data_IF_939020005327
#
_entry.id   IF_939020005327
#
_cell.length_a   1.000
_cell.length_b   1.000
_cell.length_c   1.000
_cell.angle_alpha   90.00
_cell.angle_beta   90.00
_cell.angle_gamma   90.00
#
_symmetry.space_group_name_H-M   'P 1'
#
loop_
_entity.id
_entity.type
_entity.pdbx_description
1 polymer ?
#
# COMPACT_ATOMS: atom_id res chain seq x y z
N UNK A 1 34.10 50.05 14.70
CA UNK A 1 33.03 51.18 14.73
C UNK A 1 31.96 50.03 14.87
N UNK A 2 31.78 49.57 15.80
CA UNK A 2 30.54 48.91 16.44
C UNK A 2 29.20 49.13 16.84
N UNK A 3 27.53 48.62 15.92
CA UNK A 3 26.69 48.79 16.06
C UNK A 3 26.19 47.62 16.55
N UNK A 4 25.68 47.12 17.70
CA UNK A 4 25.32 46.57 18.47
C UNK A 4 23.42 47.22 17.91
N UNK A 5 22.25 45.99 17.39
CA UNK A 5 21.16 46.29 17.48
C UNK A 5 20.50 45.11 17.98
N UNK A 6 20.04 45.68 19.66
CA UNK A 6 19.38 44.78 20.16
C UNK A 6 17.74 44.56 19.85
N UNK A 7 17.43 43.46 19.86
CA UNK A 7 16.06 43.03 19.17
C UNK A 7 15.01 42.65 20.61
N UNK A 8 14.00 43.15 20.82
CA UNK A 8 12.74 42.83 21.33
C UNK A 8 12.19 41.95 21.52
N UNK A 9 12.22 41.00 22.34
CA UNK A 9 11.06 40.03 22.44
C UNK A 9 9.69 40.50 23.32
N UNK A 10 8.48 40.70 22.32
CA UNK A 10 7.59 40.55 22.63
C UNK A 10 7.02 39.52 23.71
N UNK A 11 6.47 40.27 25.17
CA UNK A 11 5.81 39.26 25.78
C UNK A 11 4.41 39.14 25.32
N UNK A 12 3.65 37.48 24.99
CA UNK A 12 2.34 37.22 25.33
C UNK A 12 1.85 37.20 26.15
N UNK A 13 0.88 37.90 26.68
CA UNK A 13 -0.04 37.71 27.64
C UNK A 13 -1.00 36.50 27.35
N UNK A 14 -1.05 35.41 28.77
CA UNK A 14 -1.40 34.43 28.92
C UNK A 14 -3.20 35.18 29.64
N UNK A 15 -4.02 34.89 28.30
CA UNK A 15 -5.20 35.29 28.80
C UNK A 15 -6.20 33.95 29.57
N UNK A 16 -6.16 34.00 30.62
CA UNK A 16 -7.27 33.28 31.49
C UNK A 16 -8.64 32.99 31.11
N UNK A 17 -8.76 31.76 30.79
CA UNK A 17 -10.63 31.44 30.04
C UNK A 17 -11.24 31.58 31.65
N UNK A 18 -12.61 31.68 31.56
CA UNK A 18 -13.19 31.84 32.68
C UNK A 18 -14.10 29.94 32.58
N UNK A 19 -14.41 29.42 34.31
CA UNK A 19 -14.81 28.10 33.81
C UNK A 19 -16.37 28.03 33.65
N UNK A 20 -16.61 27.10 32.79
CA UNK A 20 -17.97 26.84 32.34
C UNK A 20 -18.41 25.78 33.97
N UNK A 21 -19.36 25.94 34.65
CA UNK A 21 -20.27 25.20 35.23
C UNK A 21 -20.81 24.08 34.93
N UNK A 22 -20.71 22.94 35.00
CA UNK A 22 -20.71 21.54 34.78
C UNK A 22 -22.52 21.20 35.79
N UNK A 23 -23.62 21.71 34.93
CA UNK A 23 -25.13 21.79 35.46
C UNK A 23 -25.25 19.97 35.32
N UNK A 24 -25.08 19.38 36.44
CA UNK A 24 -25.31 17.50 36.61
C UNK A 24 -26.89 17.68 36.83
N UNK A 25 -27.87 17.35 35.52
CA UNK A 25 -28.55 16.78 35.29
C UNK A 25 -29.02 15.20 35.35
N UNK A 26 -29.58 15.06 37.09
CA UNK A 26 -29.92 14.35 37.64
C UNK A 26 -31.00 13.85 36.85
N UNK A 27 -31.58 12.42 35.88
CA UNK A 27 -32.05 12.02 35.68
C UNK A 27 -32.67 10.73 36.33
N UNK A 28 -34.40 10.08 36.58
CA UNK A 28 -34.98 9.53 37.88
C UNK A 28 -34.62 8.60 37.10
N UNK A 29 -34.00 7.23 37.85
CA UNK A 29 -33.86 5.65 37.68
C UNK A 29 -35.45 5.13 37.86
N UNK A 30 -36.06 5.09 36.16
CA UNK A 30 -36.97 3.85 36.16
C UNK A 30 -37.00 2.71 35.41
N UNK A 31 -36.95 2.00 37.73
CA UNK A 31 -36.56 0.21 37.19
C UNK A 31 -37.78 -0.25 36.34
N UNK A 32 -37.40 -0.64 35.45
CA UNK A 32 -38.20 -1.78 34.20
C UNK A 32 -36.95 -2.83 34.67
N UNK A 33 -37.92 -4.25 35.72
CA UNK A 33 -37.26 -5.13 35.72
C UNK A 33 -38.31 -6.15 34.77
N UNK A 34 -37.59 -6.84 33.58
CA UNK A 34 -37.74 -6.99 32.73
C UNK A 34 -37.12 -8.72 32.44
N UNK A 35 -37.44 -10.17 33.04
CA UNK A 35 -37.05 -11.10 33.10
C UNK A 35 -36.37 -11.42 31.48
N UNK A 36 -35.36 -11.80 31.80
CA UNK A 36 -34.50 -11.82 30.16
C UNK A 36 -34.08 -13.89 30.33
N UNK A 37 -35.43 -14.12 29.63
CA UNK A 37 -35.45 -15.32 29.06
C UNK A 37 -34.42 -15.68 27.99
N UNK A 38 -33.06 -16.69 28.60
CA UNK A 38 -32.00 -16.52 28.52
C UNK A 38 -32.14 -17.81 27.43
N UNK A 39 -32.81 -17.82 26.06
CA UNK A 39 -32.62 -18.44 25.25
C UNK A 39 -31.24 -19.11 25.03
N UNK A 40 -30.87 -20.14 25.22
CA UNK A 40 -29.45 -20.73 24.84
C UNK A 40 -29.86 -21.41 23.79
N UNK A 41 -29.89 -20.87 22.56
CA UNK A 41 -29.41 -21.31 21.56
C UNK A 41 -28.24 -21.86 21.08
N UNK A 42 -27.71 -23.15 21.34
CA UNK A 42 -26.95 -23.72 20.77
C UNK A 42 -27.08 -23.97 19.08
N UNK A 43 -26.70 -22.91 18.35
CA UNK A 43 -26.79 -23.51 16.80
C UNK A 43 -25.25 -24.51 17.17
N UNK A 44 -25.58 -25.94 17.05
CA UNK A 44 -24.08 -26.45 16.27
C UNK A 44 -23.49 -25.92 15.31
N UNK A 45 -22.93 -25.30 15.52
CA UNK A 45 -21.81 -25.10 13.69
C UNK A 45 -21.59 -27.02 13.39
N UNK A 46 -21.66 -26.85 12.41
CA UNK A 46 -21.47 -28.32 11.10
C UNK A 46 -19.78 -28.14 11.72
N UNK A 47 -19.73 -29.06 12.30
CA UNK A 47 -18.16 -29.31 11.65
C UNK A 47 -18.06 -30.14 10.53
N UNK A 48 -17.07 -28.91 9.85
CA UNK A 48 -16.36 -29.79 8.33
C UNK A 48 -16.93 -28.37 7.19
N UNK A 49 -16.65 -27.02 7.58
CA UNK A 49 -16.74 -25.73 6.48
C UNK A 49 -15.12 -26.17 6.69
N UNK A 50 -14.42 -26.67 5.82
CA UNK A 50 -13.33 -26.80 5.43
C UNK A 50 -13.03 -25.54 4.50
N UNK A 51 -12.83 -24.13 4.82
CA UNK A 51 -12.00 -23.43 3.94
C UNK A 51 -10.78 -23.77 3.20
N UNK A 52 -11.31 -24.49 1.88
CA UNK A 52 -10.71 -24.80 0.79
C UNK A 52 -9.85 -23.34 0.93
N UNK A 53 -9.03 -23.01 1.21
CA UNK A 53 -7.97 -21.90 0.32
C UNK A 53 -8.07 -22.06 -1.33
N UNK A 54 -9.32 -21.56 -1.46
CA UNK A 54 -9.80 -21.59 -3.03
C UNK A 54 -7.95 -20.36 -3.28
N UNK A 55 -7.40 -21.26 -3.84
CA UNK A 55 -6.09 -20.16 -4.80
C UNK A 55 -6.59 -19.56 -5.75
N UNK A 56 -6.55 -17.97 -4.82
CA UNK A 56 -7.37 -17.33 -6.48
C UNK A 56 -6.51 -17.77 -7.80
N UNK A 57 -7.89 -17.76 -8.50
CA UNK A 57 -7.54 -18.03 -9.91
C UNK A 57 -6.82 -16.81 -10.37
N UNK A 58 -6.10 -16.92 -10.73
CA UNK A 58 -5.08 -15.77 -12.30
C UNK A 58 -6.05 -15.30 -13.13
N UNK A 59 -6.76 -14.34 -13.32
CA UNK A 59 -7.38 -13.99 -14.57
C UNK A 59 -6.79 -13.59 -15.86
N UNK A 60 -7.69 -13.14 -16.35
CA UNK A 60 -7.46 -13.27 -18.31
C UNK A 60 -6.05 -12.53 -18.25
N UNK A 61 -5.94 -11.30 -17.39
CA UNK A 61 -4.72 -10.08 -17.81
C UNK A 61 -3.77 -11.05 -17.23
N UNK A 62 -3.43 -11.96 -16.46
CA UNK A 62 -2.06 -12.34 -15.74
C UNK A 62 -2.15 -13.53 -15.94
N UNK A 63 -2.41 -13.85 -17.20
CA UNK A 63 -1.88 -15.49 -18.10
C UNK A 63 -0.69 -14.84 -18.96
N UNK A 64 -0.16 -13.98 -19.54
CA UNK A 64 0.83 -13.47 -19.70
C UNK A 64 1.60 -12.99 -18.33
N UNK A 65 3.00 -14.00 -17.98
CA UNK A 65 3.50 -13.66 -17.00
C UNK A 65 4.48 -12.41 -17.10
N UNK A 66 4.72 -12.20 -18.42
CA UNK A 66 5.97 -10.90 -18.89
C UNK A 66 5.08 -9.59 -19.72
N UNK A 67 5.77 -8.80 -19.23
CA UNK A 67 5.28 -7.00 -19.69
C UNK A 67 6.08 -6.70 -20.44
N UNK A 68 6.07 -5.92 -21.77
CA UNK A 68 6.44 -5.42 -22.28
C UNK A 68 6.88 -4.34 -22.36
N UNK A 69 8.09 -3.06 -22.64
CA UNK A 69 7.64 -2.04 -22.54
C UNK A 69 6.23 -0.97 -23.42
N UNK A 70 6.12 -1.83 -24.66
CA UNK A 70 4.79 -1.05 -25.68
C UNK A 70 3.66 -1.07 -24.58
N UNK A 71 3.68 -2.29 -23.39
CA UNK A 71 2.37 -2.77 -23.06
C UNK A 71 2.91 -1.46 -21.51
N UNK A 72 3.57 -1.61 -20.79
CA UNK A 72 3.99 -1.23 -20.16
C UNK A 72 3.83 0.79 -20.56
N UNK A 73 4.33 1.54 -21.42
CA UNK A 73 4.62 3.00 -21.71
C UNK A 73 2.95 3.06 -21.17
N UNK A 74 1.66 2.73 -21.73
CA UNK A 74 0.90 3.62 -21.81
C UNK A 74 0.24 3.31 -20.26
N UNK A 75 0.55 2.55 -19.51
CA UNK A 75 -0.14 2.55 -18.12
C UNK A 75 0.85 3.76 -17.18
N UNK A 76 2.11 3.89 -17.73
CA UNK A 76 2.85 5.07 -16.51
C UNK A 76 1.82 6.30 -17.13
N UNK A 77 1.76 6.41 -18.48
CA UNK A 77 1.23 7.91 -18.53
C UNK A 77 -0.44 8.07 -18.43
N UNK A 78 -0.96 6.84 -18.15
CA UNK A 78 -2.40 7.04 -17.63
C UNK A 78 -2.71 5.96 -16.42
N UNK A 79 -2.35 6.20 -15.19
CA UNK A 79 -1.59 5.10 -14.52
C UNK A 79 -3.32 4.81 -13.84
N UNK A 80 -4.09 3.94 -13.67
CA UNK A 80 -5.35 3.54 -12.87
C UNK A 80 -5.52 2.50 -12.02
N UNK A 81 -6.53 2.76 -10.68
CA UNK A 81 -6.78 1.91 -8.95
C UNK A 81 -6.03 0.04 -9.53
N UNK A 82 -6.71 -0.04 -11.03
CA UNK A 82 -6.62 -1.60 -11.51
C UNK A 82 -5.11 -2.01 -11.58
N UNK A 83 -3.71 -1.24 -11.81
CA UNK A 83 -2.86 -1.90 -12.17
C UNK A 83 -1.98 -1.25 -10.88
N UNK A 84 -1.06 -1.50 -10.32
CA UNK A 84 -0.06 -1.52 -9.52
C UNK A 84 1.34 -1.80 -9.97
N UNK A 85 1.94 -0.46 -10.11
CA UNK A 85 3.44 -0.65 -10.50
C UNK A 85 4.19 -0.74 -9.71
N UNK A 86 5.31 -1.77 -9.48
CA UNK A 86 6.23 -2.01 -8.15
C UNK A 86 7.43 -2.17 -8.12
N UNK A 87 8.24 -1.03 -7.92
CA UNK A 87 9.74 -0.93 -7.69
C UNK A 87 10.01 -2.03 -6.19
N UNK A 88 11.06 -3.26 -7.36
CA UNK A 88 11.44 -3.75 -6.10
C UNK A 88 12.65 -4.04 -5.76
N UNK A 89 13.59 -2.56 -6.38
CA UNK A 89 14.72 -2.51 -5.99
C UNK A 89 14.74 -1.74 -4.66
N UNK A 90 16.13 -1.23 -4.36
CA UNK A 90 16.30 -1.28 -2.72
C UNK A 90 16.21 0.75 -2.65
N UNK A 91 16.12 1.32 -1.64
CA UNK A 91 15.64 2.56 -1.99
C UNK A 91 17.12 3.79 -2.17
N UNK A 92 17.93 3.00 -2.21
CA UNK A 92 19.19 3.46 -2.51
C UNK A 92 19.42 3.53 -4.38
N UNK A 93 18.36 2.36 -4.94
CA UNK A 93 18.52 2.58 -6.48
C UNK A 93 17.61 3.28 -7.08
N UNK A 94 16.46 3.52 -5.95
CA UNK A 94 15.14 3.80 -6.54
C UNK A 94 15.46 5.84 -6.40
N UNK A 95 16.21 5.94 -5.37
CA UNK A 95 16.42 7.75 -5.30
C UNK A 95 17.21 8.07 -6.51
N UNK A 96 18.25 7.44 -7.23
CA UNK A 96 18.52 7.64 -8.60
C UNK A 96 17.80 7.83 -9.75
N UNK A 97 16.20 7.36 -9.48
CA UNK A 97 15.33 7.63 -10.72
C UNK A 97 14.58 6.15 -10.24
N UNK A 98 13.21 6.08 -10.99
CA UNK A 98 12.02 5.15 -11.09
C UNK A 98 10.50 5.20 -12.49
N UNK A 99 10.62 4.29 -12.56
CA UNK A 99 9.63 4.35 -13.61
C UNK A 99 8.76 4.92 -13.42
N UNK A 100 7.56 6.48 -14.15
CA UNK A 100 6.88 7.31 -13.56
C UNK A 100 5.70 5.96 -13.38
N UNK A 101 4.97 6.92 -12.02
CA UNK A 101 3.71 6.07 -11.52
C UNK A 101 3.83 4.60 -10.12
N UNK A 102 5.17 4.46 -10.72
CA UNK A 102 5.98 2.99 -9.68
C UNK A 102 5.77 3.83 -8.00
N UNK A 103 5.14 2.55 -6.92
CA UNK A 103 5.47 2.44 -5.78
C UNK A 103 6.35 1.63 -5.31
N UNK A 104 7.12 1.94 -4.89
CA UNK A 104 8.58 1.42 -3.88
C UNK A 104 8.15 0.41 -2.76
N UNK A 105 8.66 -1.07 -3.31
CA UNK A 105 8.45 -2.20 -2.40
C UNK A 105 9.45 -2.60 -2.49
N UNK A 106 10.52 -3.00 -1.44
CA UNK A 106 12.45 -3.41 -1.61
C UNK A 106 11.98 -4.61 -1.61
N UNK A 107 12.65 -5.39 -2.54
CA UNK A 107 12.35 -7.18 -2.29
C UNK A 107 12.79 -7.29 -1.13
N UNK A 108 13.89 -7.20 -0.20
CA UNK A 108 14.23 -7.41 1.08
C UNK A 108 12.96 -7.40 1.79
N UNK A 109 12.00 -6.29 2.12
CA UNK A 109 10.78 -6.60 2.91
C UNK A 109 9.46 -7.00 2.18
N UNK A 110 9.19 -7.16 1.15
CA UNK A 110 8.51 -7.65 0.05
C UNK A 110 7.46 -8.87 0.91
N UNK A 111 8.42 -10.16 1.02
CA UNK A 111 7.80 -10.97 1.24
C UNK A 111 7.01 -11.19 2.94
N UNK A 112 7.34 -10.36 3.59
CA UNK A 112 7.02 -9.88 5.20
C UNK A 112 5.39 -8.90 4.68
N UNK A 113 6.25 -8.32 3.89
CA UNK A 113 4.82 -6.57 3.77
C UNK A 113 3.71 -7.56 2.93
N UNK A 114 3.72 -8.41 1.65
CA UNK A 114 2.88 -9.07 1.35
C UNK A 114 2.18 -10.36 1.86
N UNK A 115 2.56 -10.88 3.21
CA UNK A 115 1.96 -11.65 4.00
C UNK A 115 0.55 -11.61 4.65
N UNK A 116 -0.61 -12.28 4.38
CA UNK A 116 -1.92 -12.06 4.80
C UNK A 116 -2.18 -11.24 6.07
N UNK A 117 -1.08 -11.95 6.99
CA UNK A 117 -0.87 -11.14 8.56
C UNK A 117 -0.51 -9.68 8.73
N UNK A 118 0.29 -8.98 7.86
CA UNK A 118 0.85 -8.32 8.12
C UNK A 118 -0.71 -6.73 8.21
N UNK A 119 -0.14 -5.91 9.15
CA UNK A 119 -1.35 -4.69 8.92
C UNK A 119 -1.04 -3.99 8.13
N UNK A 120 -2.57 -3.47 7.32
CA UNK A 120 -2.68 -2.78 6.03
C UNK A 120 -2.30 -1.13 6.90
N UNK A 121 -2.50 -1.18 8.14
CA UNK A 121 -2.43 0.20 8.10
C UNK A 121 -0.71 0.74 8.40
N UNK A 122 -0.03 -0.42 9.10
CA UNK A 122 1.75 -0.18 9.36
C UNK A 122 2.26 -0.58 7.72
N UNK A 123 1.65 -1.07 6.96
CA UNK A 123 2.22 -1.46 5.35
C UNK A 123 1.71 0.11 5.12
N UNK A 124 0.64 0.87 4.73
CA UNK A 124 0.36 2.23 4.43
C UNK A 124 1.32 3.27 5.24
N UNK A 125 2.02 2.75 6.58
CA UNK A 125 2.91 3.96 6.79
C UNK A 125 4.29 3.70 6.66
N UNK A 126 4.58 2.45 6.30
CA UNK A 126 6.11 2.44 5.68
C UNK A 126 6.53 2.16 4.50
N UNK A 127 5.74 2.31 3.76
CA UNK A 127 5.49 2.02 2.51
C UNK A 127 4.79 3.07 1.43
N UNK A 128 4.11 4.01 2.31
CA UNK A 128 3.41 5.65 1.76
C UNK A 128 2.53 5.03 0.64
N UNK A 129 1.83 3.79 0.48
CA UNK A 129 0.94 3.31 -0.85
C UNK A 129 -0.11 2.59 0.33
N UNK A 130 -1.03 2.08 -0.21
CA UNK A 130 -2.26 1.28 0.67
C UNK A 130 -1.49 -0.08 0.25
N UNK A 131 -1.51 -1.15 1.00
CA UNK A 131 -2.01 -2.63 1.10
C UNK A 131 -2.13 -3.12 -0.73
N UNK A 132 -1.90 -3.78 -1.09
CA UNK A 132 -2.15 -4.03 -2.16
C UNK A 132 -3.53 -5.39 -1.97
N UNK A 133 -4.51 -5.62 -2.86
CA UNK A 133 -5.60 -6.58 -2.52
C UNK A 133 -5.14 -7.83 -3.22
N UNK A 134 -5.93 -8.84 -2.70
CA UNK A 134 -5.46 -10.24 -3.27
C UNK A 134 -6.05 -10.40 -5.00
N UNK A 135 -6.70 -9.75 -4.91
CA UNK A 135 -7.67 -9.39 -6.39
C UNK A 135 -6.89 -8.13 -7.35
N UNK A 136 -5.85 -7.25 -7.06
CA UNK A 136 -5.08 -6.53 -7.78
C UNK A 136 -4.31 -6.81 -8.35
N UNK A 137 -4.07 -6.25 -9.91
CA UNK A 137 -3.19 -6.67 -10.89
C UNK A 137 -1.85 -5.75 -10.70
N UNK A 138 -0.70 -6.66 -10.56
CA UNK A 138 0.35 -6.02 -9.91
C UNK A 138 1.51 -6.33 -11.38
N UNK A 139 2.25 -5.63 -11.47
CA UNK A 139 3.18 -5.88 -12.24
C UNK A 139 4.86 -5.22 -11.49
N UNK A 140 6.04 -6.07 -11.06
CA UNK A 140 6.68 -6.07 -10.49
C UNK A 140 7.45 -6.10 -11.24
N UNK A 141 9.11 -4.67 -11.52
CA UNK A 141 10.21 -4.55 -12.05
C UNK A 141 11.72 -4.70 -10.61
N UNK A 142 12.63 -4.50 -11.70
CA UNK A 142 13.70 -4.07 -10.25
C UNK A 142 14.88 -3.14 -11.81
N UNK A 143 16.06 -4.11 -11.09
CA UNK A 143 17.11 -3.15 -12.48
C UNK A 143 17.20 -4.25 -13.90
N UNK A 144 17.32 -5.70 -13.70
CA UNK A 144 17.11 -6.38 -14.80
C UNK A 144 16.28 -7.23 -15.12
N UNK A 145 15.27 -7.71 -14.54
CA UNK A 145 14.13 -8.54 -14.40
C UNK A 145 14.42 -9.43 -13.42
N UNK A 146 15.53 -10.22 -12.92
CA UNK A 146 15.99 -11.10 -11.94
C UNK A 146 15.30 -11.15 -10.78
N UNK A 147 15.58 -9.92 -9.56
CA UNK A 147 14.82 -9.81 -8.59
C UNK A 147 13.31 -9.58 -8.85
N UNK A 148 12.80 -9.16 -9.79
CA UNK A 148 11.24 -9.12 -9.82
C UNK A 148 10.23 -10.20 -10.40
N UNK A 149 11.23 -11.52 -11.06
CA UNK A 149 10.85 -12.68 -11.00
C UNK A 149 10.41 -13.38 -9.63
N UNK A 150 11.72 -13.31 -9.02
CA UNK A 150 11.35 -13.92 -7.61
C UNK A 150 10.80 -12.74 -7.09
N UNK A 151 10.29 -11.88 -7.38
CA UNK A 151 9.37 -10.81 -6.22
C UNK A 151 7.41 -11.54 -6.82
N UNK A 152 7.02 -11.35 -7.63
CA UNK A 152 6.50 -11.86 -8.63
C UNK A 152 6.38 -13.66 -8.28
N UNK A 153 7.08 -14.96 -7.60
CA UNK A 153 6.79 -15.94 -7.35
C UNK A 153 6.54 -15.98 -6.13
N UNK A 154 7.28 -15.20 -4.53
CA UNK A 154 6.44 -14.64 -3.39
C UNK A 154 5.36 -14.30 -3.22
N UNK A 155 4.99 -12.82 -4.24
CA UNK A 155 3.70 -12.82 -4.21
C UNK A 155 2.62 -13.38 -4.44
N UNK A 156 2.54 -14.75 -5.58
CA UNK A 156 1.90 -16.04 -5.82
C UNK A 156 1.66 -16.60 -4.83
N UNK A 157 2.92 -17.21 -3.91
CA UNK A 157 3.09 -17.72 -3.02
C UNK A 157 1.67 -17.23 -1.82
N UNK A 158 2.38 -15.73 -1.69
CA UNK A 158 1.37 -14.69 -0.57
C UNK A 158 -0.04 -14.86 -0.75
N UNK A 159 -0.86 -15.27 -2.01
CA UNK A 159 -2.09 -15.71 -2.23
C UNK A 159 -2.38 -14.42 -3.22
N UNK A 160 -1.49 -13.49 -4.05
CA UNK A 160 -1.49 -12.66 -5.14
C UNK A 160 -1.64 -13.30 -6.46
N UNK A 161 -2.70 -13.56 -6.88
CA UNK A 161 -2.64 -14.52 -8.35
C UNK A 161 -2.11 -13.72 -9.36
N UNK A 162 -2.45 -12.78 -9.55
CA UNK A 162 -2.41 -11.73 -10.85
C UNK A 162 -1.05 -10.50 -10.77
N UNK A 163 -0.09 -11.06 -10.64
CA UNK A 163 1.07 -10.82 -10.72
C UNK A 163 1.65 -11.09 -12.20
N UNK A 164 2.45 -10.01 -13.06
CA UNK A 164 3.62 -9.84 -14.09
C UNK A 164 4.87 -9.53 -13.78
N UNK A 165 5.73 -9.60 -14.73
CA UNK A 165 7.27 -9.55 -14.43
C UNK A 165 7.87 -8.48 -15.74
N UNK A 166 7.95 -7.50 -15.53
CA UNK A 166 8.41 -6.25 -16.58
C UNK A 166 10.19 -7.11 -16.63
N UNK A 167 10.16 -7.78 -17.60
CA UNK A 167 11.83 -8.62 -17.55
C UNK A 167 12.52 -7.57 -17.85
N UNK A 168 12.47 -6.60 -18.71
CA UNK A 168 13.70 -5.76 -18.94
C UNK A 168 13.91 -4.95 -18.40
N UNK A 169 12.58 -4.30 -17.55
CA UNK A 169 12.85 -3.39 -16.32
C UNK A 169 13.44 -2.26 -16.44
N UNK A 170 14.24 -1.67 -15.37
CA UNK A 170 14.74 -0.23 -15.42
C UNK A 170 15.88 0.21 -16.17
N UNK A 171 16.87 -0.97 -17.06
CA UNK A 171 17.31 -0.63 -17.82
C UNK A 171 17.24 -0.72 -19.42
N UNK A 172 15.82 -1.75 -19.35
CA UNK A 172 15.15 -1.97 -20.83
C UNK A 172 14.62 -0.45 -21.00
N UNK A 173 13.86 0.01 -19.81
CA UNK A 173 13.23 1.65 -19.43
C UNK A 173 14.11 2.61 -19.92
N UNK A 174 15.58 2.98 -19.19
CA UNK A 174 16.00 3.95 -19.39
C UNK A 174 16.68 3.86 -20.86
N UNK A 175 16.88 2.93 -21.63
CA UNK A 175 17.16 3.01 -23.33
C UNK A 175 16.51 3.32 -23.84
N UNK A 176 14.84 2.72 -23.70
CA UNK A 176 13.76 2.79 -24.39
C UNK A 176 13.65 4.68 -24.59
N UNK A 177 13.61 5.14 -23.65
CA UNK A 177 12.86 6.36 -23.09
C UNK A 177 13.95 7.98 -23.95
N UNK A 178 15.68 6.91 -23.58
CA UNK A 178 16.90 7.78 -24.38
C UNK A 178 16.64 7.76 -26.08
N UNK A 179 16.29 6.90 -26.09
CA UNK A 179 15.58 6.44 -27.76
C UNK A 179 14.42 7.34 -28.36
N UNK A 180 13.74 7.47 -28.07
CA UNK A 180 12.90 8.18 -28.02
C UNK A 180 12.73 9.57 -27.87
N UNK A 181 13.32 10.06 -26.86
CA UNK A 181 13.85 11.77 -26.91
C UNK A 181 14.69 11.96 -27.88
N UNK A 182 15.94 11.04 -28.79
CA UNK A 182 16.26 11.53 -29.43
C UNK A 182 15.86 11.52 -31.12
N UNK A 183 14.65 10.80 -31.50
CA UNK A 183 14.04 11.13 -32.40
C UNK A 183 12.90 12.23 -32.71
N UNK A 184 12.68 12.72 -31.39
CA UNK A 184 12.04 14.30 -31.34
C UNK A 184 12.80 15.50 -31.81
N UNK A 185 14.14 15.61 -31.47
CA UNK A 185 14.76 16.86 -31.63
C UNK A 185 15.27 16.53 -33.32
#
# INVERSE_FOLDING_TARGET
MSVARSALRPLIARAAAPGLARTIVTLPRHAISAPIVASRSTRSMPAGVRWKSESAKRNAWAKDPIVSYEELKPITQQPSDNILLVDVREPDEVALGSIPSAVSLPLSQLRDALDPKYNAGEFQKNFAFPKPLPSQNIIFFCRSGKRSATAAEWAGEKGYPNVRNYVGSWLDWTKREKANESEDD
#
